data_IF_326358289906
#
_entry.id   IF_326358289906
#
_cell.length_a   1.000
_cell.length_b   1.000
_cell.length_c   1.000
_cell.angle_alpha   90.00
_cell.angle_beta   90.00
_cell.angle_gamma   90.00
#
_symmetry.space_group_name_H-M   'P 1'
#
loop_
_entity.id
_entity.type
_entity.pdbx_description
1 polymer ?
#
# COMPACT_ATOMS: atom_id res chain seq x y z
N UNK A 1 -10.21 7.13 -18.22
CA UNK A 1 -9.49 6.96 -17.42
C UNK A 1 -8.47 6.48 -17.58
N UNK A 2 -7.97 6.08 -19.12
CA UNK A 2 -6.42 5.29 -19.58
C UNK A 2 -5.23 5.93 -18.76
N UNK A 3 -5.19 6.86 -17.79
CA UNK A 3 -3.92 7.86 -17.12
C UNK A 3 -3.41 8.05 -16.39
N UNK A 4 -3.68 6.78 -15.50
CA UNK A 4 -3.31 6.51 -14.28
C UNK A 4 -2.51 4.98 -14.66
N UNK A 5 -2.75 4.35 -15.21
CA UNK A 5 -1.69 3.61 -15.63
C UNK A 5 0.13 3.80 -16.01
N UNK A 6 0.67 4.68 -15.68
CA UNK A 6 1.38 5.27 -16.18
C UNK A 6 2.90 4.64 -15.89
N UNK A 7 3.03 3.60 -16.71
CA UNK A 7 4.11 2.88 -16.95
C UNK A 7 3.90 1.05 -16.36
N UNK A 8 3.59 1.37 -15.35
CA UNK A 8 2.67 0.13 -14.27
C UNK A 8 2.41 -1.16 -15.20
N UNK A 9 2.04 -1.25 -16.51
CA UNK A 9 1.49 -2.26 -17.35
C UNK A 9 3.02 -3.55 -17.64
N UNK A 10 4.00 -2.68 -17.82
CA UNK A 10 4.84 -3.50 -17.60
C UNK A 10 5.03 -4.51 -16.61
N UNK A 11 5.18 -3.96 -15.02
CA UNK A 11 5.15 -4.57 -13.94
C UNK A 11 4.79 -6.01 -13.68
N UNK A 12 3.20 -5.29 -14.15
CA UNK A 12 2.03 -6.36 -13.12
C UNK A 12 2.04 -7.54 -14.03
N UNK A 13 2.52 -7.73 -15.16
CA UNK A 13 2.68 -8.78 -16.23
C UNK A 13 4.00 -9.50 -15.21
N UNK A 14 4.80 -8.60 -15.36
CA UNK A 14 6.26 -9.65 -14.77
C UNK A 14 6.24 -10.45 -12.90
N UNK A 15 5.03 -9.93 -12.30
CA UNK A 15 5.03 -10.95 -11.12
C UNK A 15 4.64 -11.76 -11.37
N UNK A 16 3.82 -12.78 -12.48
CA UNK A 16 3.28 -13.87 -12.57
C UNK A 16 4.25 -15.42 -12.50
N UNK A 17 5.61 -14.75 -13.07
CA UNK A 17 6.75 -15.96 -13.45
C UNK A 17 7.72 -15.91 -12.51
N UNK A 18 7.88 -14.89 -11.43
CA UNK A 18 9.16 -15.40 -10.29
C UNK A 18 8.68 -15.22 -9.21
N UNK A 19 9.22 -16.59 -8.27
CA UNK A 19 8.60 -16.72 -6.80
C UNK A 19 9.41 -15.97 -6.16
N UNK A 20 10.50 -15.44 -6.61
CA UNK A 20 11.36 -14.24 -4.91
C UNK A 20 10.11 -12.80 -5.17
N UNK A 21 9.26 -13.19 -6.53
CA UNK A 21 8.69 -11.73 -5.92
C UNK A 21 7.39 -11.91 -5.28
N UNK A 22 6.76 -13.31 -5.14
CA UNK A 22 5.52 -13.33 -4.26
C UNK A 22 5.85 -13.55 -2.84
N UNK A 23 7.41 -14.23 -2.71
CA UNK A 23 7.59 -13.93 -0.77
C UNK A 23 8.06 -12.42 -0.61
N UNK A 24 8.31 -11.37 -1.53
CA UNK A 24 8.52 -10.30 -1.37
C UNK A 24 7.33 -9.65 -0.85
N UNK A 25 6.15 -9.65 -2.28
CA UNK A 25 4.92 -9.33 -2.39
C UNK A 25 4.27 -9.54 -0.82
N UNK A 26 4.20 -11.13 -0.74
CA UNK A 26 3.34 -11.45 0.30
C UNK A 26 4.51 -10.50 2.18
N UNK A 27 5.93 -10.41 2.00
CA UNK A 27 6.16 -10.16 3.49
C UNK A 27 5.35 -8.45 3.29
N UNK A 28 5.38 -7.84 2.40
CA UNK A 28 4.66 -6.05 1.87
C UNK A 28 3.60 -6.36 2.57
N UNK A 29 2.74 -7.35 2.42
CA UNK A 29 1.14 -7.22 2.76
C UNK A 29 0.89 -7.72 3.85
N UNK A 30 1.72 -8.69 4.86
CA UNK A 30 1.79 -9.22 6.20
C UNK A 30 2.65 -7.71 6.60
N UNK A 31 3.06 -6.68 6.08
CA UNK A 31 3.80 -5.34 7.21
C UNK A 31 2.72 -4.47 7.00
N UNK A 32 1.68 -4.20 5.58
CA UNK A 32 0.66 -3.54 5.76
C UNK A 32 -0.62 -4.00 7.04
N UNK A 33 -1.02 -5.20 6.32
CA UNK A 33 -1.93 -5.55 7.58
C UNK A 33 -1.79 -5.50 9.10
N UNK A 34 -0.09 -5.82 9.54
CA UNK A 34 0.05 -5.46 10.93
C UNK A 34 0.04 -4.03 11.06
N UNK A 35 0.69 -2.75 10.26
CA UNK A 35 0.86 -1.54 10.44
C UNK A 35 -0.99 -1.11 10.74
N UNK A 36 -1.64 -1.80 9.47
CA UNK A 36 -3.01 -0.79 9.72
C UNK A 36 -3.52 -1.07 11.27
N UNK A 37 -3.30 -1.75 11.95
CA UNK A 37 -4.08 -2.06 13.39
C UNK A 37 -2.42 -1.50 14.54
N UNK A 38 -1.46 -1.48 13.88
CA UNK A 38 -0.68 -0.99 15.04
C UNK A 38 -0.72 0.57 15.18
N UNK A 39 -0.05 0.89 16.44
CA UNK A 39 -0.19 2.12 17.25
C UNK A 39 0.82 3.36 16.84
N UNK A 40 1.12 4.21 16.54
CA UNK A 40 1.94 5.46 15.91
C UNK A 40 3.40 5.12 15.98
N UNK A 41 3.99 4.60 17.37
CA UNK A 41 4.96 4.29 17.32
C UNK A 41 5.57 3.65 16.68
N UNK A 42 4.94 2.28 16.37
CA UNK A 42 5.55 1.27 15.46
C UNK A 42 5.08 1.38 14.13
N UNK A 43 4.55 2.16 13.89
CA UNK A 43 4.26 2.79 12.52
C UNK A 43 5.58 3.60 12.02
N UNK A 44 6.38 4.49 13.28
CA UNK A 44 6.55 5.51 12.71
C UNK A 44 8.38 4.32 12.78
N UNK A 45 8.41 3.71 13.56
CA UNK A 45 9.23 2.59 13.69
C UNK A 45 10.08 1.94 12.48
N UNK A 46 8.60 1.36 11.68
CA UNK A 46 8.50 0.68 10.32
C UNK A 46 9.38 2.01 9.84
N UNK A 47 8.82 3.30 9.59
CA UNK A 47 9.06 4.55 8.96
C UNK A 47 10.47 4.61 8.68
N UNK A 48 11.43 4.39 10.25
CA UNK A 48 12.44 4.50 10.25
C UNK A 48 13.43 3.84 9.68
N UNK A 49 13.42 1.97 9.76
CA UNK A 49 13.75 1.12 9.23
C UNK A 49 13.77 0.99 7.46
N UNK A 50 12.65 1.68 7.09
CA UNK A 50 12.22 1.51 5.61
C UNK A 50 13.04 2.83 4.59
N UNK A 51 13.65 3.65 5.43
CA UNK A 51 14.10 5.02 5.24
C UNK A 51 15.37 5.24 5.33
N UNK A 52 16.29 3.90 6.49
CA UNK A 52 17.44 3.49 6.31
C UNK A 52 18.21 2.20 5.97
N UNK A 53 16.99 1.40 4.99
CA UNK A 53 17.26 0.21 4.30
C UNK A 53 17.97 1.43 2.59
N UNK A 54 18.75 0.59 2.51
CA UNK A 54 19.42 0.70 1.26
C UNK A 54 18.90 0.61 0.00
N UNK A 55 18.20 -0.55 0.08
CA UNK A 55 17.41 -1.00 -1.18
C UNK A 55 16.22 -0.16 -1.62
N UNK A 56 16.65 0.91 -2.36
CA UNK A 56 15.77 1.57 -3.51
C UNK A 56 14.68 0.51 -4.46
N UNK A 57 14.90 -0.43 -4.33
CA UNK A 57 14.13 -1.85 -5.25
C UNK A 57 13.14 -1.79 -4.46
N UNK A 58 13.43 -2.58 -3.06
CA UNK A 58 12.62 -3.31 -2.44
C UNK A 58 11.40 -2.08 -1.96
N UNK A 59 12.23 -0.72 -1.44
CA UNK A 59 11.16 0.55 -1.48
C UNK A 59 9.91 0.41 -2.02
N UNK A 60 10.34 0.77 -3.21
CA UNK A 60 9.53 1.23 -4.63
C UNK A 60 8.08 0.20 -4.68
N UNK A 61 8.99 -1.42 -4.55
CA UNK A 61 8.25 -2.65 -4.46
C UNK A 61 7.13 -2.66 -3.71
N UNK A 62 7.06 -2.36 -2.34
CA UNK A 62 6.38 -1.97 -1.25
C UNK A 62 5.24 -0.98 -1.52
N UNK A 63 5.36 0.07 -2.22
CA UNK A 63 4.42 1.53 -2.60
C UNK A 63 3.78 0.58 -3.29
N UNK A 64 4.17 0.17 -4.46
CA UNK A 64 3.39 -0.46 -6.10
C UNK A 64 2.36 -1.54 -5.21
N UNK A 65 3.19 -2.48 -4.00
CA UNK A 65 2.01 -3.38 -3.55
C UNK A 65 1.32 -2.80 -2.58
N UNK A 66 1.10 -1.81 -1.87
CA UNK A 66 0.87 -0.99 -1.31
C UNK A 66 -0.36 -0.72 -1.85
N UNK A 67 -0.07 0.18 -3.04
CA UNK A 67 -1.13 1.18 -3.84
C UNK A 67 -1.89 -0.24 -4.33
N UNK A 68 -1.58 -1.14 -4.90
CA UNK A 68 -2.23 -2.23 -5.66
C UNK A 68 -3.35 -2.76 -4.43
N UNK A 69 -2.81 -2.97 -3.44
CA UNK A 69 -3.57 -3.42 -2.14
C UNK A 69 -4.73 -2.33 -2.04
N UNK A 70 -5.15 -1.01 -1.75
CA UNK A 70 -5.47 -0.19 -1.50
C UNK A 70 -6.55 0.21 -2.57
N UNK A 71 -6.18 0.16 -4.07
CA UNK A 71 -6.85 0.13 -5.36
C UNK A 71 -8.31 -1.15 -5.27
N UNK A 72 -7.61 -1.87 -4.82
CA UNK A 72 -8.77 -3.21 -4.78
C UNK A 72 -9.34 -3.33 -3.60
N UNK A 73 -8.95 -2.56 -2.47
CA UNK A 73 -10.10 -2.57 -1.49
C UNK A 73 -10.70 -1.32 -2.21
N UNK A 74 -10.89 -0.08 -2.60
CA UNK A 74 -11.30 0.78 -3.02
C UNK A 74 -12.66 0.75 -4.07
N UNK A 75 -12.27 -0.67 -5.07
CA UNK A 75 -12.70 -1.25 -6.42
C UNK A 75 -14.07 -2.20 -5.08
N UNK A 76 -13.65 -3.22 -3.66
CA UNK A 76 -14.36 -3.83 -3.15
C UNK A 76 -15.26 -2.64 -2.77
N UNK A 77 -14.96 -1.31 -2.36
CA UNK A 77 -16.05 -0.67 -2.29
C UNK A 77 -17.10 -0.41 -2.54
N UNK A 78 -16.42 -0.29 -3.77
CA UNK A 78 -17.79 0.37 -5.26
C UNK A 78 -18.11 -1.13 -5.82
N UNK A 79 -18.19 -2.46 -5.44
CA UNK A 79 -18.77 -3.22 -5.64
C UNK A 79 -18.29 -3.94 -7.11
N UNK A 80 -17.03 -3.47 -7.50
CA UNK A 80 -16.39 -4.06 -8.53
C UNK A 80 -15.36 -5.17 -8.16
N UNK A 81 -15.72 -5.45 -7.47
CA UNK A 81 -14.75 -6.87 -6.48
C UNK A 81 -13.72 -7.92 -7.89
N UNK A 82 -14.74 -8.24 -9.25
CA UNK A 82 -14.04 -8.77 -10.33
C UNK A 82 -12.76 -7.98 -10.76
N UNK A 83 -12.52 -6.74 -10.39
CA UNK A 83 -11.69 -5.89 -10.78
C UNK A 83 -10.42 -5.94 -9.96
N UNK A 84 -10.67 -6.48 -9.25
CA UNK A 84 -9.23 -7.01 -8.33
C UNK A 84 -7.99 -7.69 -8.53
N UNK A 85 -6.63 -7.26 -8.13
CA UNK A 85 -5.77 -7.84 -9.02
C UNK A 85 -5.30 -8.73 -7.60
N UNK A 86 -5.41 -8.77 -6.64
CA UNK A 86 -4.89 -9.73 -5.42
C UNK A 86 -6.13 -10.76 -4.92
N UNK A 87 -5.98 -11.52 -6.18
CA UNK A 87 -7.48 -12.47 -6.19
C UNK A 87 -6.78 -13.48 -5.00
N UNK A 88 -5.92 -13.54 -4.51
CA UNK A 88 -5.61 -14.23 -3.66
C UNK A 88 -5.74 -14.03 -1.69
N UNK A 89 -6.41 -12.74 -1.90
CA UNK A 89 -6.36 -12.38 -0.88
C UNK A 89 -7.69 -11.59 -0.54
N UNK A 90 -8.98 -12.16 -1.17
CA UNK A 90 -10.12 -11.54 -1.17
C UNK A 90 -10.85 -11.19 -0.16
N UNK A 91 -10.58 -12.25 0.67
CA UNK A 91 -11.35 -11.94 2.51
C UNK A 91 -10.70 -10.98 3.08
N UNK A 92 -9.50 -10.95 3.30
CA UNK A 92 -8.82 -9.51 3.76
C UNK A 92 -9.32 -8.43 3.13
N UNK A 93 -8.89 -8.22 2.09
CA UNK A 93 -9.03 -7.24 1.25
C UNK A 93 -11.17 -6.81 1.31
N UNK A 94 -11.71 -8.01 1.50
CA UNK A 94 -13.34 -7.71 2.20
C UNK A 94 -13.29 -7.24 3.38
N UNK A 95 -12.77 -7.74 4.04
CA UNK A 95 -12.38 -6.78 5.80
C UNK A 95 -12.33 -5.94 5.74
N UNK A 96 -10.82 -5.50 5.08
CA UNK A 96 -10.46 -3.86 5.10
C UNK A 96 -11.40 -2.52 4.41
N UNK A 97 -12.42 -3.33 3.29
CA UNK A 97 -13.28 -2.69 2.53
C UNK A 97 -14.69 -2.15 3.40
N UNK A 98 -14.52 -3.08 4.70
CA UNK A 98 -16.03 -3.12 5.27
C UNK A 98 -15.70 -2.29 6.80
N UNK A 99 -14.31 -2.26 7.24
CA UNK A 99 -14.01 -1.59 8.30
C UNK A 99 -12.79 -0.12 8.40
N UNK A 100 -13.05 -0.01 6.84
CA UNK A 100 -11.98 1.47 6.54
C UNK A 100 -12.77 2.08 5.65
N UNK A 101 -12.89 3.03 6.23
CA UNK A 101 -13.91 4.05 5.39
C UNK A 101 -13.27 4.37 4.32
N UNK A 102 -13.88 4.85 3.40
CA UNK A 102 -13.68 4.94 1.65
C UNK A 102 -12.72 6.31 1.37
N UNK A 103 -12.97 7.20 1.98
CA UNK A 103 -12.38 8.21 2.02
C UNK A 103 -10.85 8.44 2.83
N UNK A 104 -10.50 7.95 3.59
CA UNK A 104 -9.51 7.42 4.10
C UNK A 104 -8.75 6.79 2.70
N UNK A 105 -9.28 5.54 2.46
CA UNK A 105 -8.76 4.67 1.39
C UNK A 105 -8.20 5.48 0.28
N UNK A 106 -9.07 6.77 -0.10
CA UNK A 106 -9.04 7.38 -1.02
C UNK A 106 -7.67 8.57 -0.88
N UNK A 107 -7.89 9.50 -0.01
CA UNK A 107 -7.18 9.79 0.63
C UNK A 107 -5.33 8.96 0.57
N UNK A 108 -5.22 8.40 1.41
CA UNK A 108 -4.17 7.56 1.22
C UNK A 108 -3.38 6.95 0.04
N UNK A 109 -4.35 6.79 -0.99
CA UNK A 109 -3.86 6.15 -2.53
C UNK A 109 -3.16 7.63 -3.29
N UNK A 110 -3.60 8.64 -2.52
CA UNK A 110 -3.34 10.06 -3.08
C UNK A 110 -2.08 10.07 -2.25
N UNK A 111 -2.00 9.87 -0.71
CA UNK A 111 -0.84 10.19 -0.62
C UNK A 111 0.70 9.03 -0.60
N UNK A 112 0.19 7.98 -1.22
CA UNK A 112 1.41 6.86 -2.07
C UNK A 112 2.00 7.34 -3.15
N UNK A 113 1.02 7.93 -3.92
CA UNK A 113 1.19 8.42 -5.59
C UNK A 113 2.40 9.68 -4.95
N UNK A 114 1.56 10.74 -3.96
CA UNK A 114 2.68 11.72 -4.08
C UNK A 114 4.58 11.89 -3.32
N UNK A 115 4.16 10.16 -2.41
CA UNK A 115 5.39 10.14 -1.56
C UNK A 115 6.24 9.20 -2.59
N UNK A 116 6.02 8.32 -3.51
CA UNK A 116 6.36 7.56 -4.56
C UNK A 116 7.29 8.75 -5.82
N UNK A 117 6.72 9.83 -6.21
CA UNK A 117 7.00 10.80 -7.09
C UNK A 117 8.11 11.48 -6.16
N UNK A 118 7.83 12.07 -4.91
CA UNK A 118 9.14 12.34 -3.70
C UNK A 118 10.43 11.82 -3.59
N UNK A 119 9.66 10.51 -3.50
CA UNK A 119 11.26 9.31 -3.15
C UNK A 119 11.72 9.39 -4.29
N UNK A 120 11.67 9.46 -5.40
CA UNK A 120 12.34 9.65 -6.72
C UNK A 120 13.31 10.84 -6.88
N UNK A 121 12.83 12.13 -6.13
CA UNK A 121 13.66 13.05 -6.72
C UNK A 121 14.34 13.90 -4.65
N UNK A 122 13.88 13.43 -4.20
CA UNK A 122 14.76 13.60 -2.80
C UNK A 122 15.21 12.95 -1.70
N UNK A 123 16.21 14.02 -1.20
CA UNK A 123 17.29 13.50 -0.17
C UNK A 123 16.98 13.00 1.17
N UNK A 124 15.40 13.33 1.80
CA UNK A 124 15.16 13.21 3.20
C UNK A 124 13.90 12.02 3.14
N UNK A 125 13.90 11.26 2.79
CA UNK A 125 13.44 9.44 2.59
C UNK A 125 12.59 9.29 4.03
N UNK A 126 13.03 10.24 5.04
CA UNK A 126 12.35 9.95 6.63
C UNK A 126 11.14 10.15 6.69
N UNK A 127 11.31 11.22 6.17
CA UNK A 127 9.92 12.59 6.47
C UNK A 127 9.01 12.22 5.66
N UNK A 128 9.21 11.70 3.97
CA UNK A 128 8.07 10.88 2.74
C UNK A 128 7.50 9.66 3.87
N UNK A 129 8.00 8.96 4.30
CA UNK A 129 8.06 8.34 5.18
C UNK A 129 7.07 7.99 6.37
N UNK A 130 7.58 8.82 6.87
CA UNK A 130 6.66 9.23 8.29
C UNK A 130 5.44 9.58 7.78
N UNK A 131 4.95 10.34 6.60
CA UNK A 131 3.90 11.20 6.72
C UNK A 131 3.20 9.94 5.82
N UNK A 132 3.94 9.00 5.55
CA UNK A 132 3.06 7.78 4.29
C UNK A 132 2.39 6.96 5.67
N UNK A 133 2.93 6.73 6.77
CA UNK A 133 2.93 5.84 8.07
C UNK A 133 1.72 6.71 8.97
N UNK A 134 1.61 7.67 8.78
CA UNK A 134 0.43 8.42 9.59
C UNK A 134 -0.57 8.90 9.25
N UNK A 135 -0.56 8.60 7.54
CA UNK A 135 -1.85 8.88 7.00
C UNK A 135 -2.24 7.27 6.87
N UNK A 136 -1.61 6.27 7.33
CA UNK A 136 -2.09 4.80 7.05
C UNK A 136 -3.40 4.60 7.43
N UNK A 137 -4.35 4.26 6.66
CA UNK A 137 -5.87 4.19 7.42
C UNK A 137 -6.12 3.06 7.97
N UNK A 138 -6.83 3.25 9.62
CA UNK A 138 -6.82 2.32 10.42
C UNK A 138 -8.50 1.91 10.54
N UNK A 139 -8.64 0.90 10.45
CA UNK A 139 -10.21 0.25 11.31
C UNK A 139 -10.65 1.60 12.17
N UNK A 140 -12.01 2.01 11.39
CA UNK A 140 -12.52 3.18 12.11
C UNK A 140 -12.65 2.61 13.66
N UNK A 141 -12.75 3.52 15.33
CA UNK A 141 -13.35 2.90 16.15
C UNK A 141 -14.70 2.70 16.16
N UNK A 142 -15.80 1.49 16.47
CA UNK A 142 -17.23 1.91 16.03
C UNK A 142 -17.47 2.68 17.51
N UNK A 143 -17.84 4.07 17.10
CA UNK A 143 -18.35 4.65 18.25
C UNK A 143 -19.89 3.38 18.68
N UNK A 144 -19.99 2.69 20.20
CA UNK A 144 -20.85 2.48 20.38
C UNK A 144 -21.81 3.09 21.12
#
# INVERSE_FOLDING_TARGET
LARLSGGRLGWAVDQLHNPSRRDERKTHLEALWRLTSADRLERLAFANALATDRDNQARFSLLETWTSWWRDVLLTQSGSRDACSNVDCQEQIGQHARTIQRTAVFAYLGTLKRIEGYLRHTVNARLALDVLMLNLPSPGKRDQ
#
